data_IF_865802079743
#
_entry.id   IF_865802079743
#
_cell.length_a   1.000
_cell.length_b   1.000
_cell.length_c   1.000
_cell.angle_alpha   90.00
_cell.angle_beta   90.00
_cell.angle_gamma   90.00
#
_symmetry.space_group_name_H-M   'P 1'
#
loop_
_entity.id
_entity.type
_entity.pdbx_description
1 polymer ?
2 non-polymer ?
3 non-polymer ?
4 non-polymer ?
5 water ?
#
# COMPACT_ATOMS: atom_id res chain seq x y z
N UNK A 2 -5.19 3.99 22.64
CA UNK A 2 -5.61 4.19 21.26
C UNK A 2 -5.50 2.92 20.40
N UNK A 3 -6.22 2.89 19.26
CA UNK A 3 -6.24 1.75 18.35
C UNK A 3 -4.98 1.72 17.51
N UNK A 4 -4.40 0.52 17.40
CA UNK A 4 -3.20 0.29 16.63
C UNK A 4 -3.52 -0.45 15.33
N UNK A 5 -2.83 -0.07 14.24
CA UNK A 5 -2.98 -0.68 12.94
C UNK A 5 -1.61 -0.94 12.36
N UNK A 6 -1.35 -2.19 11.97
CA UNK A 6 -0.05 -2.58 11.39
C UNK A 6 -0.21 -2.72 9.90
N UNK A 7 0.37 -1.74 9.17
CA UNK A 7 0.27 -1.68 7.70
C UNK A 7 1.57 -2.10 7.05
N UNK A 8 1.47 -2.82 5.93
CA UNK A 8 2.63 -3.24 5.15
C UNK A 8 2.51 -2.65 3.75
N UNK A 9 3.57 -1.96 3.28
CA UNK A 9 3.60 -1.39 1.94
C UNK A 9 4.46 -2.35 1.10
N UNK A 10 3.83 -3.05 0.13
CA UNK A 10 4.47 -4.05 -0.74
C UNK A 10 4.41 -3.65 -2.20
N UNK A 11 5.27 -4.25 -3.01
CA UNK A 11 5.33 -3.97 -4.43
C UNK A 11 6.74 -4.04 -4.98
N UNK A 12 6.84 -4.07 -6.32
CA UNK A 12 8.10 -4.16 -7.03
C UNK A 12 9.03 -3.01 -6.68
N UNK A 13 10.35 -3.24 -6.77
CA UNK A 13 11.33 -2.18 -6.52
C UNK A 13 11.09 -1.03 -7.48
N UNK A 14 11.17 0.20 -6.96
CA UNK A 14 11.00 1.42 -7.72
C UNK A 14 9.59 1.92 -7.98
N UNK A 15 8.56 1.31 -7.37
CA UNK A 15 7.16 1.75 -7.55
C UNK A 15 6.83 3.02 -6.74
N UNK A 16 7.60 3.28 -5.69
CA UNK A 16 7.39 4.41 -4.79
C UNK A 16 6.91 4.04 -3.41
N UNK A 17 7.23 2.82 -2.93
CA UNK A 17 6.85 2.39 -1.57
C UNK A 17 7.46 3.31 -0.52
N UNK A 18 8.76 3.59 -0.64
CA UNK A 18 9.45 4.48 0.32
C UNK A 18 8.97 5.91 0.20
N UNK A 19 8.82 6.42 -1.04
CA UNK A 19 8.32 7.78 -1.29
C UNK A 19 6.90 7.97 -0.73
N UNK A 20 6.01 6.97 -0.90
CA UNK A 20 4.66 6.99 -0.36
C UNK A 20 4.67 6.99 1.17
N UNK A 21 5.50 6.11 1.78
CA UNK A 21 5.63 6.04 3.26
C UNK A 21 6.21 7.34 3.84
N UNK A 22 7.26 7.91 3.23
CA UNK A 22 7.89 9.16 3.70
C UNK A 22 6.93 10.35 3.52
N UNK A 23 6.13 10.36 2.44
CA UNK A 23 5.16 11.42 2.19
C UNK A 23 4.07 11.46 3.28
N UNK A 24 3.54 10.30 3.66
CA UNK A 24 2.56 10.22 4.74
C UNK A 24 3.16 10.59 6.11
N UNK A 25 4.33 10.02 6.46
CA UNK A 25 4.98 10.23 7.77
C UNK A 25 5.59 11.62 7.94
N UNK A 26 6.46 12.04 6.99
CA UNK A 26 7.24 13.28 7.07
C UNK A 26 6.78 14.43 6.15
N UNK A 27 5.68 14.27 5.38
CA UNK A 27 5.08 15.29 4.49
C UNK A 27 6.04 15.90 3.46
N UNK A 28 7.00 15.09 2.97
CA UNK A 28 7.93 15.54 1.95
C UNK A 28 8.23 14.42 0.97
N UNK A 29 8.58 14.79 -0.27
CA UNK A 29 8.88 13.83 -1.33
C UNK A 29 10.39 13.53 -1.39
N UNK A 30 10.74 12.24 -1.26
CA UNK A 30 12.12 11.74 -1.34
C UNK A 30 12.39 11.24 -2.78
N UNK A 31 13.29 11.95 -3.50
CA UNK A 31 13.63 11.63 -4.89
C UNK A 31 14.59 10.44 -5.05
N UNK A 32 15.36 10.10 -3.99
CA UNK A 32 16.30 8.96 -4.01
C UNK A 32 16.56 8.39 -2.61
N UNK A 33 15.69 7.44 -2.19
CA UNK A 33 15.77 6.73 -0.91
C UNK A 33 16.36 5.35 -1.18
N UNK A 34 17.34 4.91 -0.34
CA UNK A 34 18.03 3.62 -0.46
C UNK A 34 17.03 2.50 -0.76
N UNK A 35 17.12 1.85 -1.95
CA UNK A 35 16.12 0.84 -2.33
C UNK A 35 16.19 -0.49 -1.55
N UNK A 36 17.30 -0.74 -0.86
CA UNK A 36 17.53 -1.98 -0.11
C UNK A 36 17.12 -1.86 1.37
N UNK A 37 16.83 -0.63 1.84
CA UNK A 37 16.45 -0.37 3.23
C UNK A 37 14.96 -0.67 3.50
N UNK A 38 14.72 -1.53 4.48
CA UNK A 38 13.39 -1.92 4.92
C UNK A 38 13.24 -1.35 6.33
N UNK A 39 12.28 -0.46 6.52
CA UNK A 39 12.07 0.17 7.82
C UNK A 39 10.59 0.20 8.19
N UNK A 40 10.30 0.61 9.42
CA UNK A 40 8.93 0.73 9.93
C UNK A 40 8.81 2.12 10.52
N UNK A 41 7.62 2.70 10.43
CA UNK A 41 7.40 4.07 10.91
C UNK A 41 6.11 4.15 11.71
N UNK A 42 6.11 5.00 12.73
CA UNK A 42 4.91 5.21 13.54
C UNK A 42 4.35 6.61 13.37
N UNK A 43 3.01 6.69 13.28
CA UNK A 43 2.31 7.96 13.16
C UNK A 43 1.00 7.91 13.88
N UNK A 44 0.76 8.92 14.72
CA UNK A 44 -0.49 9.10 15.43
C UNK A 44 -1.32 10.02 14.55
N UNK A 45 -2.50 9.53 14.15
CA UNK A 45 -3.44 10.22 13.26
C UNK A 45 -4.87 10.00 13.73
N UNK A 46 -5.75 10.96 13.45
CA UNK A 46 -7.17 10.80 13.73
C UNK A 46 -7.87 10.47 12.40
N UNK A 47 -8.47 9.27 12.31
CA UNK A 47 -9.15 8.80 11.11
C UNK A 47 -10.61 8.54 11.52
N UNK A 48 -11.55 9.33 10.95
CA UNK A 48 -13.00 9.22 11.25
C UNK A 48 -13.30 9.42 12.73
N UNK A 49 -12.60 10.35 13.35
CA UNK A 49 -12.76 10.68 14.77
C UNK A 49 -12.09 9.70 15.71
N UNK A 50 -11.39 8.70 15.17
CA UNK A 50 -10.67 7.69 15.96
C UNK A 50 -9.17 8.00 16.01
N UNK A 51 -8.60 8.08 17.23
CA UNK A 51 -7.15 8.28 17.38
C UNK A 51 -6.49 6.93 17.11
N UNK A 52 -5.68 6.88 16.06
CA UNK A 52 -5.00 5.66 15.66
C UNK A 52 -3.51 5.81 15.69
N UNK A 53 -2.84 4.70 15.93
CA UNK A 53 -1.40 4.68 15.89
C UNK A 53 -1.07 3.76 14.74
N UNK A 54 -0.44 4.32 13.72
CA UNK A 54 -0.08 3.54 12.57
C UNK A 54 1.36 3.05 12.66
N UNK A 55 1.53 1.74 12.49
CA UNK A 55 2.85 1.13 12.48
C UNK A 55 3.00 0.62 11.04
N UNK A 56 3.68 1.41 10.20
CA UNK A 56 3.81 1.16 8.76
C UNK A 56 5.17 0.57 8.39
N UNK A 57 5.15 -0.63 7.82
CA UNK A 57 6.37 -1.26 7.33
C UNK A 57 6.58 -1.01 5.82
N UNK A 58 7.68 -0.33 5.50
CA UNK A 58 8.12 -0.04 4.13
C UNK A 58 9.08 -1.18 3.75
N UNK A 59 8.60 -2.16 2.96
CA UNK A 59 9.38 -3.33 2.56
C UNK A 59 10.39 -3.03 1.46
N UNK A 60 11.49 -3.80 1.38
CA UNK A 60 12.51 -3.55 0.36
C UNK A 60 12.82 -4.75 -0.56
N UNK A 61 12.11 -5.88 -0.35
CA UNK A 61 12.19 -7.11 -1.13
C UNK A 61 13.45 -7.37 -1.93
N UNK A 68 8.71 -10.68 -0.40
CA UNK A 68 9.58 -11.03 0.73
C UNK A 68 8.83 -11.88 1.79
N UNK A 69 9.58 -12.34 2.82
CA UNK A 69 9.25 -13.26 3.91
C UNK A 69 7.81 -13.21 4.47
N UNK A 70 7.35 -14.42 4.80
CA UNK A 70 6.06 -14.79 5.38
C UNK A 70 5.83 -14.13 6.73
N UNK A 71 6.91 -13.77 7.45
CA UNK A 71 6.86 -13.19 8.79
C UNK A 71 6.17 -11.84 8.87
N UNK A 72 6.57 -10.85 8.05
CA UNK A 72 5.88 -9.55 8.12
C UNK A 72 4.49 -9.63 7.51
N UNK A 73 4.25 -10.68 6.71
CA UNK A 73 2.96 -10.96 6.11
C UNK A 73 2.08 -11.53 7.22
N UNK A 74 2.67 -12.32 8.14
CA UNK A 74 1.95 -12.85 9.32
C UNK A 74 1.56 -11.72 10.29
N UNK A 75 2.50 -10.77 10.51
CA UNK A 75 2.33 -9.62 11.42
C UNK A 75 1.41 -8.54 10.85
N UNK A 76 1.57 -8.25 9.57
CA UNK A 76 0.78 -7.22 8.88
C UNK A 76 -0.71 -7.43 8.99
N UNK A 77 -1.45 -6.37 9.30
CA UNK A 77 -2.92 -6.46 9.41
C UNK A 77 -3.63 -5.98 8.14
N UNK A 78 -2.94 -5.16 7.37
CA UNK A 78 -3.41 -4.59 6.11
C UNK A 78 -2.27 -4.36 5.15
N UNK A 79 -2.52 -4.53 3.85
CA UNK A 79 -1.45 -4.40 2.86
C UNK A 79 -1.75 -3.39 1.76
N UNK A 80 -0.85 -2.42 1.55
CA UNK A 80 -0.94 -1.49 0.42
C UNK A 80 -0.16 -2.19 -0.69
N UNK A 81 -0.85 -2.69 -1.74
CA UNK A 81 -0.19 -3.37 -2.84
C UNK A 81 0.05 -2.34 -3.94
N UNK A 82 1.30 -1.88 -4.06
CA UNK A 82 1.69 -0.77 -4.92
C UNK A 82 2.34 -1.18 -6.23
N UNK A 83 1.82 -0.62 -7.33
CA UNK A 83 2.41 -0.72 -8.66
C UNK A 83 2.57 0.73 -9.15
N UNK A 84 3.37 0.95 -10.21
CA UNK A 84 3.56 2.27 -10.78
C UNK A 84 2.79 2.27 -12.12
N UNK A 85 1.98 3.33 -12.39
CA UNK A 85 1.13 3.45 -13.60
C UNK A 85 1.93 3.50 -14.93
N UNK A 86 3.26 3.69 -14.84
CA UNK A 86 4.17 3.71 -15.99
C UNK A 86 4.99 2.41 -16.07
N UNK A 87 4.59 1.39 -15.29
CA UNK A 87 5.37 0.15 -15.27
C UNK A 87 4.47 -1.06 -15.28
N UNK A 88 4.27 -1.63 -16.49
CA UNK A 88 3.42 -2.79 -16.72
C UNK A 88 3.83 -4.03 -15.88
N UNK A 89 5.13 -4.28 -15.76
CA UNK A 89 5.66 -5.40 -14.96
C UNK A 89 5.29 -5.27 -13.48
N UNK A 90 5.33 -4.04 -12.91
CA UNK A 90 4.98 -3.83 -11.50
C UNK A 90 3.50 -4.12 -11.24
N UNK A 91 2.65 -3.85 -12.24
CA UNK A 91 1.22 -4.17 -12.15
C UNK A 91 1.04 -5.70 -12.15
N UNK A 92 1.66 -6.42 -13.10
CA UNK A 92 1.60 -7.88 -13.11
C UNK A 92 2.17 -8.47 -11.80
N UNK A 93 3.24 -7.86 -11.23
CA UNK A 93 3.85 -8.29 -9.96
C UNK A 93 2.90 -8.28 -8.76
N UNK A 94 1.84 -7.45 -8.79
CA UNK A 94 0.81 -7.40 -7.74
C UNK A 94 0.30 -8.79 -7.35
N UNK A 95 0.03 -9.66 -8.35
CA UNK A 95 -0.52 -10.99 -8.08
C UNK A 95 0.39 -11.89 -7.24
N UNK A 96 1.71 -11.71 -7.37
CA UNK A 96 2.70 -12.49 -6.61
C UNK A 96 2.57 -12.17 -5.13
N UNK A 97 2.44 -10.88 -4.79
CA UNK A 97 2.27 -10.39 -3.42
C UNK A 97 0.91 -10.86 -2.90
N UNK A 98 -0.17 -10.68 -3.70
CA UNK A 98 -1.52 -11.11 -3.35
C UNK A 98 -1.58 -12.59 -2.96
N UNK A 99 -1.04 -13.47 -3.83
CA UNK A 99 -1.00 -14.90 -3.61
C UNK A 99 -0.14 -15.31 -2.42
N UNK A 100 1.00 -14.63 -2.20
CA UNK A 100 1.86 -14.93 -1.07
C UNK A 100 1.15 -14.54 0.25
N UNK A 101 0.51 -13.34 0.29
CA UNK A 101 -0.25 -12.88 1.45
C UNK A 101 -1.40 -13.86 1.76
N UNK A 102 -2.17 -14.26 0.72
CA UNK A 102 -3.28 -15.21 0.83
C UNK A 102 -2.85 -16.55 1.43
N UNK A 103 -1.68 -17.07 1.00
CA UNK A 103 -1.05 -18.33 1.43
C UNK A 103 -0.67 -18.26 2.91
N UNK A 104 0.04 -17.18 3.30
CA UNK A 104 0.53 -16.91 4.66
C UNK A 104 -0.63 -16.73 5.65
N UNK A 105 -1.64 -15.94 5.29
CA UNK A 105 -2.78 -15.66 6.16
C UNK A 105 -3.86 -16.74 6.14
N UNK A 106 -3.78 -17.71 5.18
CA UNK A 106 -4.76 -18.77 4.95
C UNK A 106 -6.18 -18.18 4.82
N UNK A 107 -6.27 -17.01 4.15
CA UNK A 107 -7.51 -16.28 3.96
C UNK A 107 -7.55 -15.58 2.60
N UNK A 108 -8.77 -15.32 2.11
CA UNK A 108 -9.04 -14.65 0.84
C UNK A 108 -9.61 -13.25 1.06
N UNK A 109 -9.84 -12.84 2.34
CA UNK A 109 -10.40 -11.52 2.64
C UNK A 109 -9.48 -10.66 3.52
N UNK A 110 -8.17 -10.73 3.27
CA UNK A 110 -7.14 -9.96 3.99
C UNK A 110 -7.29 -8.47 3.63
N UNK A 111 -7.38 -7.52 4.60
CA UNK A 111 -7.46 -6.10 4.23
C UNK A 111 -6.32 -5.70 3.31
N UNK A 112 -6.67 -5.19 2.12
CA UNK A 112 -5.70 -4.66 1.16
C UNK A 112 -6.30 -3.64 0.23
N UNK A 113 -5.42 -2.76 -0.27
CA UNK A 113 -5.75 -1.68 -1.18
C UNK A 113 -4.78 -1.75 -2.32
N UNK A 114 -5.32 -1.70 -3.55
CA UNK A 114 -4.50 -1.67 -4.75
C UNK A 114 -4.12 -0.20 -5.02
N UNK A 115 -2.81 0.10 -5.04
CA UNK A 115 -2.35 1.46 -5.24
C UNK A 115 -1.62 1.61 -6.58
N UNK A 116 -2.10 2.52 -7.43
CA UNK A 116 -1.47 2.90 -8.69
C UNK A 116 -0.70 4.18 -8.46
N UNK A 117 0.60 4.04 -8.14
CA UNK A 117 1.43 5.20 -7.82
C UNK A 117 2.02 5.88 -9.06
N UNK A 118 2.56 7.12 -8.89
CA UNK A 118 3.15 7.96 -9.93
C UNK A 118 2.09 8.47 -10.91
N UNK A 119 0.87 8.77 -10.38
CA UNK A 119 -0.27 9.28 -11.15
C UNK A 119 0.02 10.64 -11.82
N UNK A 120 1.06 11.34 -11.35
CA UNK A 120 1.52 12.62 -11.89
C UNK A 120 2.23 12.42 -13.26
N UNK A 121 2.69 11.19 -13.55
CA UNK A 121 3.41 10.90 -14.78
C UNK A 121 2.50 10.78 -15.99
N UNK A 122 2.86 11.44 -17.10
CA UNK A 122 2.04 11.32 -18.32
C UNK A 122 2.32 10.03 -19.12
N UNK A 123 3.38 9.28 -18.77
CA UNK A 123 3.82 8.05 -19.45
C UNK A 123 3.07 6.80 -18.96
N UNK A 124 1.73 6.87 -18.94
CA UNK A 124 0.85 5.78 -18.47
C UNK A 124 0.87 4.55 -19.39
N UNK A 125 1.12 3.37 -18.81
CA UNK A 125 1.11 2.08 -19.53
C UNK A 125 0.10 1.11 -18.86
N UNK A 126 -0.47 1.53 -17.73
CA UNK A 126 -1.51 0.81 -17.00
C UNK A 126 -2.74 1.73 -16.93
N UNK A 127 -3.80 1.41 -17.69
CA UNK A 127 -5.04 2.19 -17.68
C UNK A 127 -5.82 1.96 -16.40
N UNK A 128 -6.61 2.97 -15.98
CA UNK A 128 -7.44 2.86 -14.77
C UNK A 128 -8.44 1.71 -14.87
N UNK A 129 -8.84 1.33 -16.10
CA UNK A 129 -9.77 0.22 -16.32
C UNK A 129 -9.09 -1.12 -16.02
N UNK A 130 -7.82 -1.30 -16.47
CA UNK A 130 -7.02 -2.51 -16.18
C UNK A 130 -6.94 -2.67 -14.66
N UNK A 131 -6.62 -1.57 -13.96
CA UNK A 131 -6.46 -1.55 -12.51
C UNK A 131 -7.79 -1.73 -11.76
N UNK A 132 -8.89 -1.10 -12.25
CA UNK A 132 -10.23 -1.28 -11.66
C UNK A 132 -10.68 -2.73 -11.83
N UNK A 133 -10.36 -3.37 -12.97
CA UNK A 133 -10.67 -4.79 -13.23
C UNK A 133 -9.89 -5.69 -12.30
N UNK A 134 -8.60 -5.35 -12.00
CA UNK A 134 -7.79 -6.12 -11.07
C UNK A 134 -8.38 -6.01 -9.64
N UNK A 135 -8.66 -4.77 -9.20
CA UNK A 135 -9.21 -4.47 -7.87
C UNK A 135 -10.59 -5.14 -7.68
N UNK A 136 -11.43 -5.14 -8.75
CA UNK A 136 -12.74 -5.79 -8.76
C UNK A 136 -12.62 -7.29 -8.53
N UNK A 137 -11.60 -7.93 -9.17
CA UNK A 137 -11.38 -9.38 -9.05
C UNK A 137 -10.98 -9.79 -7.65
N UNK A 138 -10.15 -8.97 -6.97
CA UNK A 138 -9.72 -9.22 -5.59
C UNK A 138 -10.80 -8.82 -4.58
N UNK A 139 -11.75 -7.97 -5.00
CA UNK A 139 -12.78 -7.42 -4.13
C UNK A 139 -12.20 -6.38 -3.19
N UNK A 140 -11.29 -5.52 -3.71
CA UNK A 140 -10.61 -4.50 -2.91
C UNK A 140 -10.66 -3.11 -3.56
N UNK A 141 -10.45 -2.02 -2.78
CA UNK A 141 -10.40 -0.68 -3.39
C UNK A 141 -9.16 -0.44 -4.25
N UNK A 142 -9.32 0.34 -5.33
CA UNK A 142 -8.22 0.78 -6.17
C UNK A 142 -8.05 2.30 -5.98
N UNK A 143 -6.85 2.75 -5.54
CA UNK A 143 -6.57 4.17 -5.33
C UNK A 143 -5.35 4.60 -6.15
N UNK A 144 -5.47 5.67 -6.93
CA UNK A 144 -4.30 6.22 -7.62
C UNK A 144 -3.63 7.26 -6.74
N UNK A 145 -2.30 7.21 -6.67
CA UNK A 145 -1.53 8.15 -5.86
C UNK A 145 -0.35 8.76 -6.61
N UNK A 146 0.16 9.84 -6.05
CA UNK A 146 1.39 10.46 -6.44
C UNK A 146 2.08 10.82 -5.14
N UNK A 147 3.18 10.13 -4.84
CA UNK A 147 4.00 10.44 -3.67
C UNK A 147 4.67 11.82 -3.88
N UNK A 148 4.79 12.27 -5.15
CA UNK A 148 5.41 13.55 -5.52
C UNK A 148 4.49 14.75 -5.23
N UNK A 149 3.21 14.69 -5.64
CA UNK A 149 2.26 15.78 -5.44
C UNK A 149 1.42 15.60 -4.14
N UNK A 150 1.44 14.37 -3.58
CA UNK A 150 0.68 13.95 -2.38
C UNK A 150 -0.76 13.54 -2.73
N UNK A 151 -1.18 13.73 -3.99
CA UNK A 151 -2.50 13.34 -4.48
C UNK A 151 -2.79 11.86 -4.15
N UNK A 152 -3.90 11.62 -3.45
CA UNK A 152 -4.39 10.30 -3.06
C UNK A 152 -3.65 9.56 -1.95
N UNK A 153 -2.53 10.11 -1.44
CA UNK A 153 -1.68 9.45 -0.43
C UNK A 153 -2.47 9.14 0.84
N UNK A 154 -3.14 10.15 1.40
CA UNK A 154 -3.96 9.99 2.60
C UNK A 154 -5.12 9.06 2.34
N UNK A 155 -5.77 9.19 1.17
CA UNK A 155 -6.87 8.32 0.78
C UNK A 155 -6.44 6.85 0.74
N UNK A 156 -5.24 6.54 0.19
CA UNK A 156 -4.76 5.15 0.11
C UNK A 156 -4.51 4.55 1.49
N UNK A 157 -3.71 5.24 2.33
CA UNK A 157 -3.40 4.74 3.67
C UNK A 157 -4.63 4.68 4.58
N UNK A 158 -5.50 5.70 4.52
CA UNK A 158 -6.68 5.75 5.40
C UNK A 158 -7.75 4.78 4.97
N UNK A 159 -7.88 4.53 3.65
CA UNK A 159 -8.82 3.50 3.16
C UNK A 159 -8.34 2.15 3.68
N UNK A 160 -7.02 1.91 3.68
CA UNK A 160 -6.47 0.67 4.23
C UNK A 160 -6.81 0.50 5.72
N UNK A 161 -6.68 1.58 6.52
CA UNK A 161 -7.07 1.55 7.94
C UNK A 161 -8.55 1.21 8.07
N UNK A 162 -9.43 1.85 7.25
CA UNK A 162 -10.87 1.64 7.26
C UNK A 162 -11.21 0.18 6.91
N UNK A 163 -10.44 -0.42 5.99
CA UNK A 163 -10.56 -1.84 5.58
C UNK A 163 -10.23 -2.78 6.77
N UNK A 164 -9.14 -2.49 7.52
CA UNK A 164 -8.73 -3.29 8.70
C UNK A 164 -9.82 -3.17 9.76
N UNK A 165 -10.30 -1.92 9.99
CA UNK A 165 -11.36 -1.64 10.96
C UNK A 165 -12.63 -2.43 10.59
N UNK A 166 -12.99 -2.48 9.30
CA UNK A 166 -14.15 -3.23 8.82
C UNK A 166 -14.00 -4.73 9.03
N UNK A 167 -12.78 -5.26 8.77
CA UNK A 167 -12.43 -6.68 8.93
C UNK A 167 -12.55 -7.11 10.39
N UNK A 168 -12.02 -6.31 11.33
CA UNK A 168 -12.11 -6.58 12.78
C UNK A 168 -13.58 -6.57 13.24
N UNK A 169 -14.37 -5.64 12.69
CA UNK A 169 -15.81 -5.48 12.98
C UNK A 169 -16.63 -6.65 12.38
N UNK A 170 -16.19 -7.18 11.20
CA UNK A 170 -16.81 -8.26 10.40
C UNK A 170 -18.15 -7.83 9.80
X LIG B 1 12.17 1.57 -1.02
X LIG C 1 -0.27 -2.52 -23.88
X LIG D 1 10.56 1.71 -3.79
X LIG D 1 11.69 0.87 -4.28
X LIG D 1 10.63 2.10 -2.32
X LIG D 1 9.18 1.08 -4.10
X LIG D 1 10.52 3.12 -4.52
X LIG D 1 11.08 4.57 -4.19
X LIG D 1 12.46 4.45 -3.71
X LIG D 1 10.20 5.28 -3.16
X LIG D 1 10.90 5.36 -5.54
X LIG D 1 11.61 4.97 -6.73
X LIG D 1 11.78 6.18 -7.60
X LIG D 1 10.49 6.65 -8.06
X LIG D 1 12.46 7.39 -6.96
X LIG D 1 13.34 8.02 -7.89
X LIG D 1 11.29 8.27 -6.57
X LIG D 1 11.58 9.66 -6.46
X LIG D 1 10.32 8.01 -7.72
X LIG D 1 8.90 8.22 -7.36
X LIG D 1 8.26 7.65 -6.28
X LIG D 1 7.00 8.00 -6.18
X LIG D 1 6.80 8.86 -7.26
X LIG D 1 5.64 9.53 -7.70
X LIG D 1 4.51 9.44 -7.23
X LIG D 1 5.87 10.31 -8.82
X LIG D 1 7.06 10.41 -9.49
X LIG D 1 7.08 11.14 -10.60
X LIG D 1 8.16 9.76 -9.10
X LIG D 1 7.97 9.01 -7.99
X LIG E 1 -13.57 2.08 15.88
X LIG E 1 -14.97 2.24 15.87
X LIG E 1 -15.78 1.12 15.75
X LIG E 1 -15.82 3.48 15.89
X LIG E 1 -15.82 3.94 13.30
X LIG E 1 -15.69 5.04 11.11
X LIG E 1 -14.76 6.53 15.77
X LIG E 1 -16.55 8.10 15.38
X LIG E 1 -15.23 -0.16 15.64
X LIG E 1 -15.58 4.34 14.67
X LIG E 1 -15.20 5.65 14.64
X LIG E 1 -15.53 5.06 12.50
X LIG E 1 -16.24 2.77 12.67
X LIG E 1 -16.03 3.84 10.50
X LIG E 1 -16.34 2.72 11.28
X LIG E 1 -13.85 -0.31 15.68
X LIG E 1 -15.28 8.24 17.39
X LIG E 1 -13.03 0.81 15.79
X LIG E 1 -17.19 1.57 15.74
X LIG E 1 -15.14 6.09 13.34
X LIG E 1 -15.83 7.33 16.39
X LIG E 1 -17.16 2.91 15.89
X LIG E 1 -18.19 0.88 15.61
X LIG E 1 -11.67 0.66 15.78
X LIG F 1 9.63 -5.65 10.55
X LIG F 1 8.74 -6.37 11.35
X LIG F 1 8.51 -7.70 11.08
X LIG F 1 7.92 -5.94 12.55
X LIG F 1 5.85 -4.94 11.27
X LIG F 1 4.12 -3.42 10.43
X LIG F 1 7.81 -2.96 13.72
X LIG F 1 7.63 -1.72 15.79
X LIG F 1 9.15 -8.34 10.03
X LIG F 1 6.95 -4.84 12.19
X LIG F 1 7.00 -3.54 12.61
X LIG F 1 5.24 -3.67 11.23
X LIG F 1 5.35 -5.94 10.44
X LIG F 1 3.61 -4.45 9.67
X LIG F 1 4.21 -5.71 9.67
X LIG F 1 10.03 -7.63 9.22
X LIG F 1 6.88 -3.99 15.71
X LIG F 1 10.26 -6.28 9.49
X LIG F 1 7.54 -8.22 12.07
X LIG F 1 5.95 -2.84 12.07
X LIG F 1 7.03 -2.74 14.95
X LIG F 1 7.28 -7.19 12.90
X LIG F 1 7.10 -9.36 12.17
X LIG F 1 11.13 -5.58 8.70
#
# INVERSE_FOLDING_TARGET
GMTEYKLVVVGAGGVGKSALTIQLIQNHFVDEYDPTIEDSYRKQVVIDGETCLLDILDTAGQEEYSAMRDQYMRTGEGFLCVFAINNSKSFADINLYREQIKRVKDSDDVPMVLVGNKSDLPTRTVDTKQAHELAKSYGIPFIETSAKTRQGVEDAFYTLVREIRQYRMKKLN
MG MG
MG MG
GDP PB O1B O2B O3B O3A PA O1A O2A O5' C5' C4' O4' C3' O3' C2' O2' C1' N9 C8 N7 C5 C6 O6 N1 C2 N2 N3 C4
EZZ C4 C5 C6 C7 C15 C17 C20 C24 C1 C11 C12 C14 C16 C18 C19 C2 C23 C3 C9 N13 N21 N8 O10 O22
EZZ C4 C5 C6 C7 C15 C17 C20 C24 C1 C11 C12 C14 C16 C18 C19 C2 C23 C3 C9 N13 N21 N8 O10 O22
#
